data_IF_335000293339
#
_entry.id   IF_335000293339
#
_cell.length_a   1.000
_cell.length_b   1.000
_cell.length_c   1.000
_cell.angle_alpha   90.00
_cell.angle_beta   90.00
_cell.angle_gamma   90.00
#
_symmetry.space_group_name_H-M   'P 1'
#
loop_
_entity.id
_entity.type
_entity.pdbx_description
1 polymer ?
#
# COMPACT_ATOMS: atom_id res chain seq x y z
N UNK A 1 -29.48 -12.10 -12.36
CA UNK A 1 -28.99 -11.31 -11.60
C UNK A 1 -30.11 -12.05 -10.25
N UNK A 2 -29.23 -11.04 -9.06
CA UNK A 2 -29.51 -11.75 -7.64
C UNK A 2 -30.99 -11.05 -7.10
N UNK A 3 -31.73 -10.98 -8.15
CA UNK A 3 -33.06 -10.42 -8.12
C UNK A 3 -34.51 -11.12 -7.35
N UNK A 4 -34.07 -12.67 -7.67
CA UNK A 4 -34.92 -13.49 -6.85
C UNK A 4 -34.51 -13.64 -5.51
N UNK A 5 -33.10 -13.54 -4.85
CA UNK A 5 -32.79 -13.70 -3.40
C UNK A 5 -32.92 -12.66 -2.76
N UNK A 6 -33.37 -11.14 -3.37
CA UNK A 6 -33.24 -10.35 -2.30
C UNK A 6 -34.74 -10.54 -1.10
N UNK A 7 -35.87 -11.38 -1.70
CA UNK A 7 -37.18 -11.75 -0.88
C UNK A 7 -36.58 -12.90 0.60
N UNK A 8 -35.20 -13.68 0.49
CA UNK A 8 -35.05 -14.56 1.68
C UNK A 8 -34.37 -13.97 2.96
N UNK A 9 -34.93 -14.44 3.59
CA UNK A 9 -34.59 -13.66 5.17
C UNK A 9 -33.05 -13.97 5.45
N UNK A 10 -32.36 -15.06 5.29
CA UNK A 10 -31.34 -15.46 5.36
C UNK A 10 -30.23 -14.02 4.64
N UNK A 11 -30.54 -13.61 3.30
CA UNK A 11 -29.99 -13.11 2.38
C UNK A 11 -30.52 -11.41 2.72
N UNK A 12 -31.33 -11.43 3.34
CA UNK A 12 -31.62 -10.03 4.21
C UNK A 12 -31.01 -9.83 4.83
N UNK A 13 -30.82 -10.39 6.01
CA UNK A 13 -30.08 -10.84 7.33
C UNK A 13 -28.90 -10.31 6.68
N UNK A 14 -28.16 -11.25 5.56
CA UNK A 14 -26.66 -11.03 5.65
C UNK A 14 -26.29 -9.51 5.06
N UNK A 15 -27.32 -9.26 3.93
CA UNK A 15 -27.10 -7.52 3.80
C UNK A 15 -27.22 -6.61 4.18
N UNK A 16 -28.05 -6.83 5.56
CA UNK A 16 -28.18 -5.76 6.71
C UNK A 16 -26.88 -5.66 7.29
N UNK A 17 -25.98 -6.58 8.02
CA UNK A 17 -24.60 -6.26 8.55
C UNK A 17 -23.78 -5.25 7.64
N UNK A 18 -23.90 -5.34 6.46
CA UNK A 18 -23.16 -4.62 5.27
C UNK A 18 -23.64 -3.14 5.10
N UNK A 19 -24.88 -2.60 5.98
CA UNK A 19 -24.96 -1.17 6.11
C UNK A 19 -24.62 -0.32 6.65
N UNK A 20 -23.18 -0.50 7.25
CA UNK A 20 -22.53 0.35 8.13
C UNK A 20 -22.98 1.89 8.93
N UNK A 21 -24.15 1.30 9.71
CA UNK A 21 -24.86 1.96 10.82
C UNK A 21 -24.04 2.16 11.46
N UNK A 22 -23.11 1.38 11.77
CA UNK A 22 -22.62 1.54 13.31
C UNK A 22 -21.36 0.91 13.02
N UNK A 23 -20.30 1.31 14.37
CA UNK A 23 -19.00 1.13 14.13
C UNK A 23 -18.36 -0.33 13.94
N UNK A 24 -19.09 -0.86 14.34
CA UNK A 24 -19.29 -2.72 14.18
C UNK A 24 -19.13 -2.98 12.58
N UNK A 25 -20.47 -2.72 12.35
CA UNK A 25 -20.69 -3.04 10.70
C UNK A 25 -19.74 -2.50 10.08
N UNK A 26 -19.15 -1.35 10.04
CA UNK A 26 -18.03 -0.05 9.22
C UNK A 26 -17.01 -1.19 9.60
N UNK A 27 -16.54 -1.61 10.65
CA UNK A 27 -15.22 -2.34 11.04
C UNK A 27 -15.35 -3.66 10.09
N UNK A 28 -16.44 -4.34 9.97
CA UNK A 28 -16.72 -5.48 9.27
C UNK A 28 -17.12 -6.02 7.71
N UNK A 29 -17.42 -4.10 6.92
CA UNK A 29 -17.42 -3.71 5.75
C UNK A 29 -15.69 -3.77 5.16
N UNK A 30 -14.91 -2.99 6.45
CA UNK A 30 -13.35 -2.37 5.91
C UNK A 30 -12.69 -3.94 6.41
N UNK A 31 -13.13 -4.80 7.18
CA UNK A 31 -12.45 -6.35 6.81
C UNK A 31 -12.91 -7.10 5.28
N UNK A 32 -14.34 -7.01 5.39
CA UNK A 32 -14.68 -7.99 3.91
C UNK A 32 -13.99 -7.16 2.75
N UNK A 33 -13.89 -6.09 2.74
CA UNK A 33 -13.19 -5.00 1.53
C UNK A 33 -11.99 -5.20 1.53
N UNK A 34 -10.97 -5.59 2.34
CA UNK A 34 -9.73 -5.84 2.90
C UNK A 34 -9.00 -7.50 2.38
N UNK A 35 -10.30 -8.19 2.42
CA UNK A 35 -10.16 -9.77 2.29
C UNK A 35 -10.06 -9.90 1.09
N UNK A 36 -11.17 -9.06 0.36
CA UNK A 36 -12.13 -9.25 -1.21
C UNK A 36 -10.99 -8.92 -1.89
N UNK A 37 -9.99 -7.75 -1.66
CA UNK A 37 -9.01 -7.39 -2.33
C UNK A 37 -7.45 -7.83 -2.32
N UNK A 38 -7.30 -8.71 -1.14
CA UNK A 38 -6.38 -9.39 -0.71
C UNK A 38 -6.48 -11.12 -1.86
N UNK A 39 -7.61 -11.70 -1.91
CA UNK A 39 -7.94 -12.46 -2.84
C UNK A 39 -7.94 -12.36 -4.21
N UNK A 40 -8.52 -10.77 -4.98
CA UNK A 40 -8.76 -10.39 -6.40
C UNK A 40 -7.37 -9.98 -6.11
N UNK A 41 -6.87 -9.12 -5.85
CA UNK A 41 -4.80 -8.49 -5.75
C UNK A 41 -5.53 -7.38 -7.20
N UNK A 42 -6.48 -6.78 -7.49
CA UNK A 42 -6.81 -5.86 -8.81
C UNK A 42 -7.87 -5.16 -7.73
N UNK A 43 -7.24 -3.60 -7.59
CA UNK A 43 -8.29 -2.38 -6.98
C UNK A 43 -9.15 -2.36 -8.24
N UNK A 44 -8.79 -2.11 -9.15
CA UNK A 44 -9.85 -1.85 -9.78
C UNK A 44 -11.48 -2.71 -10.16
N UNK A 45 -10.68 -4.12 -10.02
CA UNK A 45 -11.83 -5.41 -10.03
C UNK A 45 -12.39 -5.30 -8.91
N UNK A 46 -11.90 -4.54 -7.48
CA UNK A 46 -12.58 -5.08 -6.23
C UNK A 46 -13.62 -3.86 -6.54
N UNK A 47 -13.28 -2.43 -6.75
CA UNK A 47 -14.07 -1.47 -6.52
C UNK A 47 -14.97 -1.51 -7.74
N UNK A 48 -14.96 -2.30 -9.12
CA UNK A 48 -15.75 -2.50 -9.79
C UNK A 48 -17.23 -3.87 -9.29
N UNK A 49 -16.57 -4.53 -8.48
CA UNK A 49 -17.48 -5.33 -7.70
C UNK A 49 -18.31 -4.77 -6.73
N UNK A 50 -18.06 -4.02 -5.59
CA UNK A 50 -18.39 -2.73 -5.09
C UNK A 50 -19.75 -2.20 -5.74
N UNK A 51 -19.20 -1.71 -7.37
CA UNK A 51 -20.25 -0.80 -7.71
C UNK A 51 -21.21 -1.45 -8.33
N UNK A 52 -21.04 -2.56 -9.01
CA UNK A 52 -22.24 -4.16 -9.24
C UNK A 52 -22.88 -4.15 -8.44
N UNK A 53 -22.71 -4.27 -7.19
CA UNK A 53 -23.46 -4.82 -5.91
C UNK A 53 -24.50 -3.67 -5.47
N UNK A 54 -23.74 -2.67 -5.37
CA UNK A 54 -24.57 -0.96 -5.28
C UNK A 54 -25.49 -0.62 -6.02
N UNK A 55 -25.16 -0.45 -7.68
CA UNK A 55 -26.52 -0.21 -8.55
C UNK A 55 -27.59 -1.09 -8.56
N UNK A 56 -27.48 -2.31 -8.06
CA UNK A 56 -28.45 -3.23 -7.43
C UNK A 56 -29.12 -2.98 -6.31
N UNK A 57 -28.95 -2.23 -5.44
CA UNK A 57 -29.01 -1.71 -4.35
C UNK A 57 -28.68 -2.79 -3.13
N UNK A 58 -27.71 -4.14 -3.65
CA UNK A 58 -27.76 -4.72 -2.41
C UNK A 58 -26.87 -4.23 -1.50
N UNK A 59 -26.11 -3.13 -1.63
CA UNK A 59 -25.33 -2.38 -0.73
C UNK A 59 -25.78 -1.01 -0.58
N UNK A 60 -25.97 0.02 0.40
CA UNK A 60 -26.11 1.10 0.47
C UNK A 60 -24.71 1.68 -0.04
N UNK A 61 -24.98 2.86 0.02
CA UNK A 61 -23.51 3.80 -0.58
C UNK A 61 -22.53 3.55 0.89
N UNK A 62 -23.27 3.89 2.36
CA UNK A 62 -22.25 3.99 3.40
C UNK A 62 -21.58 2.28 3.35
N UNK A 63 -22.09 1.45 2.95
CA UNK A 63 -21.73 -0.08 3.24
C UNK A 63 -20.51 -0.26 2.13
N UNK A 64 -20.62 0.56 0.91
CA UNK A 64 -19.74 0.86 -0.43
C UNK A 64 -18.69 1.36 0.31
N UNK A 65 -18.74 2.55 1.23
CA UNK A 65 -17.54 3.60 1.37
C UNK A 65 -17.00 2.77 1.92
N UNK A 66 -17.34 2.17 3.28
CA UNK A 66 -17.11 1.18 4.19
C UNK A 66 -15.92 -0.19 3.48
N UNK A 67 -16.85 -0.64 2.42
CA UNK A 67 -16.08 -1.33 2.10
C UNK A 67 -14.50 -1.10 0.98
N UNK A 68 -14.80 -0.14 0.35
CA UNK A 68 -14.06 0.58 -0.36
C UNK A 68 -12.68 1.29 0.63
N UNK A 69 -12.94 1.43 2.00
CA UNK A 69 -11.20 1.52 2.68
C UNK A 69 -10.53 0.61 3.15
N UNK A 70 -11.81 -0.25 3.01
CA UNK A 70 -11.04 -1.75 3.17
C UNK A 70 -10.23 -2.27 2.00
N UNK A 71 -10.81 -2.06 1.23
CA UNK A 71 -9.98 -2.50 -0.09
C UNK A 71 -8.32 -1.59 -0.19
N UNK A 72 -8.83 -0.36 0.13
CA UNK A 72 -6.95 0.46 0.19
C UNK A 72 -7.02 -0.50 1.18
N UNK A 73 -6.90 -0.94 2.26
CA UNK A 73 -6.21 -1.52 3.32
C UNK A 73 -5.42 -2.90 2.25
N UNK A 74 -6.49 -3.76 1.73
CA UNK A 74 -5.98 -4.78 1.02
C UNK A 74 -5.27 -4.79 -0.11
N UNK A 75 -4.98 -3.56 -0.59
CA UNK A 75 -4.19 -3.39 -1.96
C UNK A 75 -2.58 -3.55 -1.24
N UNK A 76 -2.26 -3.13 0.34
CA UNK A 76 -0.98 -3.04 0.72
C UNK A 76 -0.18 -4.46 0.77
N UNK A 77 -1.00 -5.63 0.95
CA UNK A 77 -0.56 -6.63 0.87
C UNK A 77 0.05 -7.55 -0.45
N UNK A 78 -0.45 -7.03 -1.40
CA UNK A 78 0.84 -7.05 -2.23
C UNK A 78 1.80 -6.48 -2.52
N UNK A 79 2.21 -5.56 -1.86
CA UNK A 79 3.22 -4.64 -1.52
C UNK A 79 4.25 -5.54 -0.86
N UNK A 80 3.49 -5.87 0.58
CA UNK A 80 4.10 -6.63 1.83
C UNK A 80 4.94 -7.90 0.97
N UNK A 81 4.11 -9.04 0.39
CA UNK A 81 4.64 -10.28 -0.35
C UNK A 81 5.77 -10.43 -1.20
N UNK A 82 5.59 -9.15 -1.98
CA UNK A 82 6.54 -8.49 -2.97
C UNK A 82 7.87 -8.32 -2.23
N UNK A 83 7.85 -7.98 -1.27
CA UNK A 83 9.13 -7.63 -0.38
C UNK A 83 9.55 -8.34 0.26
N UNK A 84 9.13 -9.89 0.63
CA UNK A 84 9.53 -10.77 1.28
C UNK A 84 11.07 -11.44 0.36
N UNK A 85 12.04 -11.71 1.64
CA UNK A 85 13.16 -11.74 0.36
C UNK A 85 13.96 -10.50 -0.33
N UNK A 86 13.29 -9.33 -0.75
CA UNK A 86 13.78 -8.40 -1.11
C UNK A 86 14.98 -7.09 -0.12
N UNK A 87 15.37 -6.67 -0.91
CA UNK A 87 16.12 -5.22 0.56
C UNK A 87 15.30 -4.77 1.05
N UNK A 88 16.40 -4.29 2.32
CA UNK A 88 15.87 -3.39 3.33
C UNK A 88 15.04 -1.91 2.85
N UNK A 89 15.51 -1.26 1.67
CA UNK A 89 14.89 -0.33 1.33
C UNK A 89 13.70 -0.61 0.73
N UNK A 90 13.30 -1.99 -0.22
CA UNK A 90 12.11 -2.10 -0.46
C UNK A 90 11.43 -2.22 0.61
N UNK A 91 11.69 -3.58 1.51
CA UNK A 91 11.06 -3.25 3.03
C UNK A 91 10.03 -2.54 3.36
N UNK A 92 10.80 -1.30 3.52
CA UNK A 92 11.01 0.04 4.10
C UNK A 92 9.72 0.67 3.26
N UNK A 93 9.67 0.73 2.48
CA UNK A 93 8.62 1.30 1.26
C UNK A 93 7.23 0.59 1.40
N UNK A 94 7.55 -0.89 1.19
CA UNK A 94 6.04 -1.95 1.45
C UNK A 94 5.18 -1.17 2.93
N UNK A 95 6.23 -1.03 3.96
CA UNK A 95 5.91 -0.71 5.59
C UNK A 95 5.30 0.50 5.24
N UNK A 96 6.07 1.35 4.65
CA UNK A 96 5.54 2.99 4.49
C UNK A 96 3.84 2.95 4.00
N UNK A 97 4.02 2.25 2.55
CA UNK A 97 2.62 2.26 1.87
C UNK A 97 1.71 1.32 3.19
N UNK A 98 1.93 0.39 3.83
CA UNK A 98 1.40 -0.11 4.69
C UNK A 98 0.47 0.89 5.81
N UNK A 99 1.28 1.19 6.51
CA UNK A 99 0.51 2.14 7.17
C UNK A 99 0.65 3.60 7.19
N UNK A 100 0.72 4.22 5.51
CA UNK A 100 -0.49 5.21 4.88
C UNK A 100 -1.41 4.75 4.78
N UNK A 101 -1.30 3.79 4.14
CA UNK A 101 -3.36 3.17 4.23
C UNK A 101 -3.94 2.45 5.23
N UNK A 102 -3.22 2.13 6.10
CA UNK A 102 -4.17 1.26 7.62
C UNK A 102 -3.96 2.93 8.29
N UNK A 103 -3.27 3.63 8.77
CA UNK A 103 -3.71 4.37 9.52
C UNK A 103 -4.33 5.65 8.89
N UNK A 104 -4.55 5.77 7.10
CA UNK A 104 -5.38 6.45 6.92
C UNK A 104 -6.91 6.13 7.20
N UNK A 105 -7.22 4.69 6.93
CA UNK A 105 -8.50 4.73 6.98
C UNK A 105 -8.93 4.27 8.83
N UNK A 106 -8.44 4.35 9.68
CA UNK A 106 -8.56 4.31 11.00
C UNK A 106 -8.79 5.99 10.85
N UNK A 107 -8.00 7.00 10.32
CA UNK A 107 -8.49 8.14 10.66
C UNK A 107 -9.77 8.59 9.72
N UNK A 108 -10.70 7.94 8.68
CA UNK A 108 -11.56 7.81 8.26
C UNK A 108 -12.59 7.10 8.61
N UNK A 109 -12.31 6.53 9.77
CA UNK A 109 -13.45 5.53 10.17
C UNK A 109 -13.44 6.33 11.78
N UNK A 110 -12.59 6.89 11.80
CA UNK A 110 -13.18 8.18 13.32
C UNK A 110 -13.90 9.18 12.83
N UNK A 111 -13.58 9.82 11.68
CA UNK A 111 -14.78 10.66 11.00
C UNK A 111 -15.95 10.78 9.99
N UNK A 112 -15.92 9.04 10.07
CA UNK A 112 -16.77 8.40 8.92
C UNK A 112 -18.46 8.95 8.46
N UNK A 113 -19.31 9.67 9.12
CA UNK A 113 -20.00 10.41 8.70
C UNK A 113 -19.81 11.29 7.82
N UNK A 114 -18.85 12.41 8.51
CA UNK A 114 -18.83 13.38 7.72
C UNK A 114 -17.87 13.56 6.33
N UNK A 115 -17.20 12.34 6.87
CA UNK A 115 -16.52 11.46 5.48
C UNK A 115 -17.47 11.42 4.23
N UNK A 116 -18.45 10.12 4.85
CA UNK A 116 -19.71 9.59 3.28
C UNK A 116 -20.46 11.33 3.16
N UNK A 117 -20.87 12.42 3.88
CA UNK A 117 -21.45 13.87 3.45
C UNK A 117 -20.68 14.22 2.89
N UNK A 118 -19.69 14.23 2.96
CA UNK A 118 -18.74 15.19 1.88
C UNK A 118 -18.39 14.87 1.02
N UNK A 119 -18.58 13.20 0.37
CA UNK A 119 -18.49 12.84 -0.61
C UNK A 119 -19.53 13.42 -1.43
N UNK A 120 -20.92 12.97 -0.73
CA UNK A 120 -22.26 13.10 -1.22
C UNK A 120 -22.52 14.29 -1.77
N UNK A 121 -21.77 15.48 -1.13
CA UNK A 121 -22.14 17.18 -0.79
C UNK A 121 -20.99 17.49 -2.46
N UNK A 122 -19.76 17.34 -2.52
CA UNK A 122 -19.01 17.16 -3.27
C UNK A 122 -19.55 16.73 -4.80
N UNK A 123 -20.17 15.16 -4.83
CA UNK A 123 -20.23 14.97 -6.20
C UNK A 123 -21.55 15.09 -6.17
N UNK A 124 -22.73 15.34 -6.02
CA UNK A 124 -23.71 15.82 -5.88
C UNK A 124 -24.50 17.17 -6.37
N UNK A 125 -23.43 18.22 -5.56
CA UNK A 125 -23.34 19.49 -5.84
C UNK A 125 -22.50 20.05 -6.74
N UNK A 126 -21.08 19.93 -6.52
CA UNK A 126 -19.98 19.97 -7.09
C UNK A 126 -19.66 19.65 -8.81
N UNK A 127 -20.17 18.76 -8.57
CA UNK A 127 -19.76 17.66 -9.87
C UNK A 127 -21.37 17.57 -10.66
N UNK A 128 -22.32 18.26 -10.26
CA UNK A 128 -23.57 18.03 -10.84
C UNK A 128 -23.86 16.73 -10.97
N UNK A 129 -24.29 15.75 -10.37
CA UNK A 129 -24.19 14.57 -9.99
C UNK A 129 -25.41 14.43 -9.04
N UNK A 130 -26.82 13.43 -9.63
CA UNK A 130 -27.68 12.95 -9.18
C UNK A 130 -27.87 11.91 -7.47
N UNK A 131 -28.58 12.54 -7.02
CA UNK A 131 -28.53 11.79 -5.19
C UNK A 131 -28.19 10.39 -5.74
N UNK A 132 -27.12 9.46 -4.80
CA UNK A 132 -26.71 8.16 -4.98
C UNK A 132 -27.92 6.96 -4.13
N UNK A 133 -28.81 7.66 -3.64
CA UNK A 133 -30.09 6.77 -3.16
C UNK A 133 -31.04 6.76 -4.30
N UNK A 134 -30.79 7.55 -5.61
CA UNK A 134 -31.81 7.69 -6.26
C UNK A 134 -32.68 6.30 -7.10
N UNK A 135 -33.51 6.31 -7.09
CA UNK A 135 -33.67 4.91 -7.79
C UNK A 135 -34.59 4.78 -8.90
N UNK A 136 -34.36 4.32 -9.93
CA UNK A 136 -35.00 4.54 -11.24
C UNK A 136 -35.09 3.28 -11.80
N UNK A 137 -36.25 2.66 -12.03
CA UNK A 137 -35.97 1.37 -12.52
C UNK A 137 -35.58 0.12 -11.78
N UNK A 138 -35.60 0.09 -10.44
CA UNK A 138 -35.34 -0.50 -9.53
C UNK A 138 -33.49 -0.46 -9.48
N UNK A 139 -32.40 0.59 -10.18
CA UNK A 139 -31.68 0.84 -10.17
C UNK A 139 -31.28 1.61 -9.42
N UNK A 140 -29.86 2.18 -9.09
CA UNK A 140 -29.45 3.14 -8.53
C UNK A 140 -28.15 3.89 -9.18
N UNK A 141 -28.81 4.34 -10.61
CA UNK A 141 -27.78 4.57 -11.83
C UNK A 141 -26.49 6.44 -11.42
N UNK A 142 -26.40 6.95 -9.92
CA UNK A 142 -25.83 7.62 -9.48
C UNK A 142 -24.78 7.28 -8.68
N UNK A 143 -25.00 5.87 -8.24
CA UNK A 143 -24.03 5.63 -7.14
C UNK A 143 -22.77 4.92 -7.35
N UNK A 144 -22.43 4.15 -8.18
CA UNK A 144 -21.52 4.18 -8.86
C UNK A 144 -20.05 5.48 -9.15
N UNK A 145 -20.82 6.44 -9.56
CA UNK A 145 -19.71 7.85 -9.31
C UNK A 145 -19.78 8.35 -7.98
N UNK A 146 -20.65 7.79 -6.94
CA UNK A 146 -20.06 8.37 -5.97
C UNK A 146 -19.21 7.32 -5.07
N UNK A 147 -19.61 6.58 -5.62
CA UNK A 147 -18.15 5.26 -5.20
C UNK A 147 -16.77 5.62 -5.83
N UNK A 148 -16.50 5.76 -6.48
CA UNK A 148 -15.47 6.22 -7.50
C UNK A 148 -15.32 7.38 -6.98
N UNK A 149 -15.68 8.68 -6.41
CA UNK A 149 -15.39 9.92 -6.08
C UNK A 149 -15.19 9.39 -4.39
N UNK A 150 -15.66 8.71 -3.94
CA UNK A 150 -15.35 8.05 -2.38
C UNK A 150 -13.94 7.66 -2.24
N UNK A 151 -13.35 7.02 -3.39
CA UNK A 151 -12.33 6.47 -3.63
C UNK A 151 -11.05 7.02 -3.59
N UNK A 152 -11.19 8.26 -4.94
CA UNK A 152 -10.56 9.13 -4.72
C UNK A 152 -10.01 10.38 -3.58
N UNK A 153 -11.31 10.87 -3.34
CA UNK A 153 -11.31 11.63 -2.01
C UNK A 153 -10.68 11.11 -0.70
N UNK A 154 -10.84 9.99 -0.54
CA UNK A 154 -10.19 9.34 -0.02
C UNK A 154 -8.51 8.96 0.14
N UNK A 155 -7.93 9.09 -0.98
CA UNK A 155 -7.06 8.79 -1.64
C UNK A 155 -6.13 10.21 -1.42
N UNK A 156 -6.84 11.17 -1.90
CA UNK A 156 -6.23 12.28 -1.78
C UNK A 156 -5.94 13.32 -0.40
N UNK A 157 -7.55 12.99 0.26
CA UNK A 157 -7.09 13.67 1.82
C UNK A 157 -6.32 12.73 2.57
N UNK A 158 -5.87 11.65 2.37
CA UNK A 158 -4.89 10.55 3.26
C UNK A 158 -3.75 10.87 2.72
N UNK A 159 -3.16 11.67 1.45
CA UNK A 159 -2.15 11.91 0.62
C UNK A 159 -1.55 13.19 1.12
N UNK A 160 -2.88 14.48 1.38
CA UNK A 160 -2.57 15.87 2.12
C UNK A 160 -2.59 15.82 3.06
N UNK A 161 -2.81 14.76 4.37
CA UNK A 161 -2.58 14.60 5.85
C UNK A 161 -1.32 14.66 5.88
N UNK A 162 -0.88 13.35 5.11
CA UNK A 162 0.40 12.43 5.02
C UNK A 162 1.50 13.07 4.68
N UNK A 163 1.26 14.07 3.39
CA UNK A 163 2.17 15.01 3.12
C UNK A 163 3.30 15.96 4.31
N UNK A 164 2.16 16.33 5.27
CA UNK A 164 2.61 17.13 5.97
C UNK A 164 3.06 16.37 7.30
N UNK A 165 2.81 15.17 7.56
CA UNK A 165 3.51 14.12 8.36
C UNK A 165 4.76 12.95 7.86
N UNK A 166 5.05 13.64 6.91
CA UNK A 166 6.07 12.33 6.31
C UNK A 166 7.11 11.66 6.77
N UNK A 167 7.78 12.83 7.37
CA UNK A 167 9.30 12.27 8.26
C UNK A 167 8.96 11.54 9.35
N UNK A 168 7.78 11.66 10.06
CA UNK A 168 7.38 10.88 11.26
C UNK A 168 7.05 9.53 11.07
N UNK A 169 6.10 9.51 9.38
CA UNK A 169 5.73 7.97 9.43
C UNK A 169 6.91 7.16 8.25
N UNK A 170 7.85 8.06 7.78
CA UNK A 170 9.65 7.74 7.79
C UNK A 170 10.07 6.90 8.98
N UNK A 171 10.00 7.55 9.16
CA UNK A 171 10.91 7.32 10.91
C UNK A 171 10.12 5.99 11.36
N UNK A 172 8.56 5.99 11.90
CA UNK A 172 8.05 4.96 11.82
C UNK A 172 8.01 3.62 10.80
N UNK A 173 8.25 3.82 10.09
CA UNK A 173 8.40 2.88 9.24
C UNK A 173 9.82 1.89 9.06
N UNK A 174 10.96 3.16 9.41
CA UNK A 174 12.66 2.40 9.78
C UNK A 174 12.70 1.63 10.91
N UNK A 175 11.32 2.06 12.05
CA UNK A 175 11.49 1.80 13.07
C UNK A 175 10.80 0.21 13.48
N UNK A 176 9.42 -0.08 12.65
CA UNK A 176 9.29 -1.35 12.45
C UNK A 176 9.93 -2.05 11.88
N UNK A 177 10.55 -1.79 11.17
CA UNK A 177 11.70 -2.62 9.86
C UNK A 177 13.07 -2.07 9.86
N UNK A 178 13.68 -2.70 11.52
CA UNK A 178 15.02 -2.36 11.40
C UNK A 178 15.81 -3.37 11.03
N UNK A 179 17.32 -3.07 10.40
CA UNK A 179 18.33 -3.17 10.13
C UNK A 179 18.92 -4.77 10.62
N UNK A 180 18.97 -5.88 10.29
CA UNK A 180 19.21 -7.00 10.77
C UNK A 180 20.95 -7.10 10.81
N UNK A 181 21.17 -8.03 11.79
CA UNK A 181 22.30 -8.43 11.73
C UNK A 181 23.07 -8.81 10.32
N UNK A 182 22.22 -9.58 9.44
CA UNK A 182 23.33 -10.20 8.07
C UNK A 182 23.23 -9.35 7.14
N UNK A 183 21.67 -8.01 7.41
CA UNK A 183 21.58 -6.87 6.13
C UNK A 183 23.02 -6.08 5.86
N UNK A 184 23.93 -5.87 7.06
CA UNK A 184 25.25 -5.09 7.42
C UNK A 184 25.90 -5.83 5.91
N UNK A 185 26.16 -6.83 5.97
CA UNK A 185 26.64 -8.04 4.46
C UNK A 185 25.66 -7.93 3.24
N UNK A 186 24.64 -7.91 3.10
CA UNK A 186 24.01 -7.86 2.04
C UNK A 186 23.66 -6.73 0.91
N UNK A 187 24.03 -5.61 1.76
CA UNK A 187 24.31 -4.44 1.25
C UNK A 187 25.98 -3.64 0.61
N UNK A 188 26.81 -4.76 0.93
CA UNK A 188 27.67 -5.47 0.40
C UNK A 188 28.13 -6.22 -0.68
N UNK A 189 27.12 -7.16 -0.33
CA UNK A 189 27.26 -8.59 -1.82
C UNK A 189 26.29 -8.10 -2.79
N UNK A 190 25.56 -7.20 -3.03
CA UNK A 190 24.68 -6.84 -4.14
C UNK A 190 25.25 -6.24 -5.03
N UNK A 191 25.10 -6.41 -6.42
CA UNK A 191 25.13 -5.53 -7.58
C UNK A 191 24.16 -4.32 -7.55
N UNK A 192 24.62 -3.23 -7.10
CA UNK A 192 23.59 -2.03 -6.83
C UNK A 192 22.96 -1.26 -8.02
N UNK A 193 23.99 -0.92 -9.05
CA UNK A 193 23.56 -0.53 -10.07
C UNK A 193 22.88 -1.32 -11.62
N UNK A 194 23.56 -2.44 -11.52
CA UNK A 194 22.92 -3.89 -12.86
C UNK A 194 21.44 -4.42 -12.60
N UNK A 195 20.42 -3.40 -13.07
CA UNK A 195 19.19 -3.48 -12.99
C UNK A 195 18.88 -4.21 -14.24
N UNK A 196 18.55 -5.60 -14.26
CA UNK A 196 17.95 -6.91 -14.92
C UNK A 196 16.72 -6.01 -16.11
N UNK A 197 16.21 -5.11 -15.48
CA UNK A 197 15.11 -4.24 -16.36
C UNK A 197 15.42 -3.57 -17.54
N UNK A 198 16.85 -3.40 -17.57
CA UNK A 198 17.22 -2.59 -18.55
C UNK A 198 18.18 -2.89 -19.41
N UNK A 199 18.25 -4.30 -19.63
CA UNK A 199 19.21 -5.29 -20.40
C UNK A 199 19.15 -5.17 -21.75
N UNK A 200 17.83 -4.72 -21.87
CA UNK A 200 16.82 -4.37 -23.38
C UNK A 200 17.33 -3.00 -24.04
N UNK A 201 18.34 -2.64 -22.83
CA UNK A 201 18.92 -0.66 -23.47
C UNK A 201 19.81 -0.88 -23.39
N UNK A 202 20.60 -0.89 -24.41
CA UNK A 202 22.05 -0.99 -24.66
C UNK A 202 22.52 0.04 -23.74
N UNK A 203 22.21 1.47 -23.96
CA UNK A 203 22.86 2.92 -23.22
C UNK A 203 22.56 2.93 -21.69
N UNK A 204 21.85 2.35 -21.75
CA UNK A 204 21.30 2.35 -20.04
C UNK A 204 22.16 1.45 -19.35
N UNK A 205 22.13 0.10 -19.72
CA UNK A 205 23.30 -1.21 -19.50
C UNK A 205 24.69 -0.65 -19.37
N UNK A 206 25.09 0.16 -20.33
CA UNK A 206 26.75 0.61 -20.53
C UNK A 206 26.83 1.75 -18.97
N UNK A 207 25.98 2.60 -18.99
CA UNK A 207 25.91 3.50 -17.70
C UNK A 207 25.74 2.72 -16.45
N UNK A 208 25.16 1.74 -16.14
CA UNK A 208 24.60 0.84 -14.88
C UNK A 208 25.93 0.06 -15.04
N UNK A 209 26.84 -0.06 -15.76
CA UNK A 209 28.34 -1.34 -15.55
C UNK A 209 29.11 -0.05 -15.44
N UNK A 210 29.20 1.10 -15.83
CA UNK A 210 30.08 1.85 -15.48
C UNK A 210 30.03 2.55 -14.17
N UNK A 211 28.70 2.54 -13.47
CA UNK A 211 28.59 2.91 -12.20
C UNK A 211 28.98 1.99 -11.05
N UNK A 212 28.94 0.47 -11.62
CA UNK A 212 29.32 -0.58 -10.88
C UNK A 212 30.88 -0.72 -10.78
N UNK A 213 31.82 -0.85 -12.10
CA UNK A 213 33.24 -0.76 -11.50
C UNK A 213 33.28 0.34 -10.62
N UNK A 214 33.19 1.39 -11.09
CA UNK A 214 33.14 2.56 -10.21
C UNK A 214 33.12 2.16 -8.87
N UNK A 215 32.11 1.53 -8.11
CA UNK A 215 31.37 1.43 -6.58
C UNK A 215 32.77 0.45 -5.93
N UNK A 216 32.87 -1.10 -7.28
CA UNK A 216 33.62 -2.06 -7.04
C UNK A 216 35.11 -1.21 -6.49
N UNK A 217 35.27 -0.01 -7.02
CA UNK A 217 37.16 0.62 -7.17
C UNK A 217 37.29 0.83 -5.91
N UNK A 218 36.08 2.26 -5.56
CA UNK A 218 35.81 2.77 -4.28
C UNK A 218 35.97 2.06 -2.69
N UNK A 219 35.22 0.60 -3.29
CA UNK A 219 35.10 -0.57 -1.75
C UNK A 219 36.73 -1.07 -2.12
N UNK A 220 37.56 -1.47 -2.87
CA UNK A 220 38.36 -1.83 -2.92
C UNK A 220 39.42 -0.93 -2.27
N UNK A 221 39.22 0.25 -2.65
CA UNK A 221 40.01 1.27 -2.07
C UNK A 221 39.48 1.64 -0.78
N UNK A 222 38.54 1.40 -0.31
CA UNK A 222 38.30 1.61 1.39
C UNK A 222 38.61 0.39 2.00
N UNK A 223 38.86 -0.93 1.40
CA UNK A 223 39.02 -2.18 2.12
C UNK A 223 40.38 -2.04 2.00
N UNK A 224 42.03 -1.21 1.42
CA UNK A 224 42.89 -1.08 1.61
C UNK A 224 43.27 -0.32 3.02
N UNK A 225 42.74 0.81 2.62
CA UNK A 225 42.71 1.92 3.63
C UNK A 225 42.48 1.20 4.72
N UNK A 226 41.88 0.43 5.35
CA UNK A 226 41.09 -0.04 6.92
C UNK A 226 42.11 -1.14 7.09
N UNK A 227 42.37 -1.43 5.89
CA UNK A 227 43.60 -2.59 6.39
C UNK A 227 44.86 -1.99 6.77
N UNK A 228 45.61 -1.08 6.14
CA UNK A 228 46.42 -0.46 5.91
C UNK A 228 46.51 0.60 7.64
N UNK A 229 45.20 1.23 7.74
CA UNK A 229 44.88 1.61 9.37
C UNK A 229 45.06 0.33 10.38
N UNK A 230 44.24 -0.62 10.50
CA UNK A 230 43.99 -1.77 11.06
C UNK A 230 45.76 -1.70 11.78
N UNK A 231 46.52 -2.13 10.51
CA UNK A 231 48.05 -2.25 11.03
C UNK A 231 48.46 -1.29 11.56
N UNK A 232 48.59 -0.17 11.24
CA UNK A 232 49.35 0.91 11.95
C UNK A 232 48.93 0.86 13.49
N UNK A 233 47.51 0.67 13.59
CA UNK A 233 47.36 0.41 15.03
C UNK A 233 47.55 -0.64 15.57
N UNK A 234 47.76 -1.88 15.13
CA UNK A 234 48.10 -2.88 15.77
C UNK A 234 46.90 -3.91 16.49
N UNK A 235 45.47 -3.82 15.62
CA UNK A 235 44.42 -3.96 16.04
C UNK A 235 44.43 -5.28 15.47
N UNK A 236 45.16 -6.22 16.08
CA UNK A 236 44.01 -7.25 15.66
C UNK A 236 42.48 -8.01 15.28
N UNK A 237 42.03 -7.42 16.12
CA UNK A 237 40.16 -7.64 15.98
C UNK A 237 39.65 -7.15 14.83
N UNK A 238 40.52 -5.96 14.40
CA UNK A 238 40.17 -5.01 13.38
C UNK A 238 40.15 -5.90 12.01
N UNK A 239 41.25 -6.51 11.90
CA UNK A 239 41.97 -7.35 11.28
C UNK A 239 40.52 -8.25 10.53
N UNK A 240 40.22 -9.42 12.00
CA UNK A 240 39.58 -10.42 11.81
C UNK A 240 37.94 -10.26 11.17
N UNK A 241 37.46 -8.98 11.22
CA UNK A 241 36.23 -8.76 10.92
C UNK A 241 36.45 -8.32 9.53
N UNK A 242 37.59 -7.89 8.67
CA UNK A 242 37.75 -7.28 7.25
C UNK A 242 37.92 -8.94 6.83
N UNK A 243 38.77 -9.82 7.31
CA UNK A 243 38.83 -10.98 6.19
C UNK A 243 37.73 -12.07 6.51
N UNK A 244 36.54 -11.44 7.28
CA UNK A 244 35.28 -12.12 7.02
C UNK A 244 34.22 -11.49 5.99
N UNK A 245 35.02 -10.29 5.63
CA UNK A 245 34.50 -9.43 4.42
C UNK A 245 34.71 -10.02 3.30
N UNK A 246 36.50 -10.12 3.33
CA UNK A 246 37.16 -10.57 1.70
C UNK A 246 36.63 -12.31 1.20
N UNK A 247 36.77 -13.12 2.36
CA UNK A 247 36.37 -14.15 2.82
C UNK A 247 34.63 -14.96 1.35
N UNK A 248 33.86 -13.75 1.65
CA UNK A 248 32.77 -13.93 0.88
C UNK A 248 32.42 -13.24 -0.75
N UNK A 249 33.64 -12.31 -0.62
CA UNK A 249 33.59 -11.71 -2.18
C UNK A 249 34.05 -13.27 -3.57
#
# INVERSE_FOLDING_TARGET
GLAPLRGEPAFIEFLTRFQAQNLNEILLCVLVGAALTMAVQSSSATVGITMALASQGLINFEGCVALILGENVGTTITAQLACIGSNLNARRTAMAHSLFNVLGVVFIVLIFPYFVNAVVYLTTNLLSVGNPDLIIGGEKPFISRHIANAHTLFNVINAIIFLFILPYLVKVAIWLTPRGKEEHLDEIYHIKYLDRRYLDSPEVALVQTRQEIIRMGDEAQTMFDEVIGSLKIRNSRKVARWKAREDVL
#
